data_IF_864882411528
#
_entry.id   IF_864882411528
#
_cell.length_a   1.000
_cell.length_b   1.000
_cell.length_c   1.000
_cell.angle_alpha   90.00
_cell.angle_beta   90.00
_cell.angle_gamma   90.00
#
_symmetry.space_group_name_H-M   'P 1'
#
loop_
_entity.id
_entity.type
_entity.pdbx_description
1 polymer ?
#
# COMPACT_ATOMS: atom_id res chain seq x y z
N UNK A 1 14.50 19.20 -57.21
CA UNK A 1 15.10 19.32 -56.04
C UNK A 1 13.63 19.36 -55.54
N UNK A 2 12.75 19.85 -55.41
CA UNK A 2 11.60 19.93 -54.71
C UNK A 2 10.62 18.15 -54.21
N UNK A 3 10.91 17.37 -55.25
CA UNK A 3 10.55 15.84 -55.08
C UNK A 3 11.66 14.86 -54.27
N UNK A 4 13.12 15.19 -54.20
CA UNK A 4 13.51 14.29 -53.51
C UNK A 4 13.78 14.86 -52.12
N UNK A 5 13.56 15.93 -51.57
CA UNK A 5 13.54 16.44 -50.92
C UNK A 5 12.57 16.10 -50.01
N UNK A 6 11.39 15.70 -50.54
CA UNK A 6 9.70 14.85 -49.65
C UNK A 6 10.33 13.25 -49.71
N UNK A 7 11.12 12.94 -50.27
CA UNK A 7 11.15 11.50 -50.53
C UNK A 7 12.02 11.05 -49.55
N UNK A 8 12.98 11.75 -48.92
CA UNK A 8 13.92 12.41 -47.84
C UNK A 8 13.40 11.95 -46.39
N UNK A 9 12.44 13.30 -46.36
CA UNK A 9 11.99 13.43 -45.21
C UNK A 9 10.54 12.58 -44.68
N UNK A 10 9.96 11.82 -45.77
CA UNK A 10 9.31 10.66 -45.56
C UNK A 10 10.16 9.65 -45.05
N UNK A 11 11.21 9.31 -45.51
CA UNK A 11 12.07 8.13 -45.31
C UNK A 11 12.14 8.63 -43.93
N UNK A 12 13.15 9.78 -43.16
CA UNK A 12 13.03 10.20 -42.33
C UNK A 12 12.10 10.08 -41.38
N UNK A 13 10.83 10.49 -41.59
CA UNK A 13 10.05 10.57 -40.66
C UNK A 13 9.49 8.86 -40.60
N UNK A 14 9.30 8.01 -41.21
CA UNK A 14 9.79 6.15 -41.41
C UNK A 14 10.56 5.43 -40.72
N UNK A 15 11.62 6.29 -40.86
CA UNK A 15 13.01 5.76 -39.66
C UNK A 15 12.22 6.01 -38.28
N UNK A 16 12.03 7.20 -38.26
CA UNK A 16 11.92 8.05 -36.58
C UNK A 16 10.89 7.29 -35.90
N UNK A 17 9.34 6.91 -37.00
CA UNK A 17 8.79 7.09 -36.58
C UNK A 17 8.78 4.82 -35.65
N UNK A 18 9.82 4.44 -36.74
CA UNK A 18 10.12 2.69 -36.44
C UNK A 18 10.84 2.91 -35.08
N UNK A 19 12.02 3.81 -35.01
CA UNK A 19 12.76 3.80 -34.51
C UNK A 19 11.94 4.49 -32.55
N UNK A 20 11.21 5.10 -32.37
CA UNK A 20 9.84 5.90 -31.47
C UNK A 20 9.21 4.08 -31.62
N UNK A 21 8.82 3.72 -32.05
CA UNK A 21 7.97 2.09 -32.26
C UNK A 21 8.64 1.08 -31.04
N UNK A 22 9.75 1.09 -31.56
CA UNK A 22 10.94 -0.09 -31.31
C UNK A 22 11.12 0.23 -29.83
N UNK A 23 11.03 1.76 -29.69
CA UNK A 23 12.00 1.98 -28.27
C UNK A 23 10.31 2.14 -27.27
N UNK A 24 9.19 2.31 -27.59
CA UNK A 24 7.90 1.85 -27.48
C UNK A 24 7.32 0.97 -26.56
N UNK A 25 8.40 0.00 -27.71
CA UNK A 25 7.90 -1.52 -27.00
C UNK A 25 9.19 -2.33 -26.50
N UNK A 26 9.83 -2.04 -26.42
CA UNK A 26 11.39 -2.51 -25.15
C UNK A 26 11.00 -1.57 -24.16
N UNK A 27 10.29 -0.37 -23.91
CA UNK A 27 9.71 0.56 -22.79
C UNK A 27 8.97 -0.47 -21.86
N UNK A 28 7.90 -0.70 -22.64
CA UNK A 28 6.76 -1.34 -21.75
C UNK A 28 7.53 -2.88 -21.51
N UNK A 29 8.27 -3.78 -22.37
CA UNK A 29 8.53 -4.62 -21.54
C UNK A 29 9.21 -4.71 -20.51
N UNK A 30 9.94 -3.55 -20.50
CA UNK A 30 10.25 -3.18 -19.30
C UNK A 30 9.56 -2.72 -18.20
N UNK A 31 8.88 -2.05 -18.43
CA UNK A 31 7.66 -1.93 -17.45
C UNK A 31 6.93 -2.93 -16.75
N UNK A 32 6.52 -4.22 -17.57
CA UNK A 32 6.54 -5.32 -17.12
C UNK A 32 6.65 -5.91 -16.30
N UNK A 33 8.48 -5.51 -16.85
CA UNK A 33 9.14 -6.85 -16.18
C UNK A 33 9.96 -5.98 -14.87
N UNK A 34 9.40 -5.28 -14.49
CA UNK A 34 9.56 -4.13 -13.31
C UNK A 34 8.45 -4.45 -12.12
N UNK A 35 7.26 -5.38 -12.65
CA UNK A 35 6.45 -5.75 -11.56
C UNK A 35 6.45 -6.78 -11.49
N UNK A 36 5.54 -6.74 -10.46
CA UNK A 36 5.63 -8.41 -9.36
C UNK A 36 4.33 -9.32 -10.34
N UNK A 37 2.99 -8.53 -10.91
CA UNK A 37 2.45 -9.10 -11.60
C UNK A 37 1.02 -7.06 -11.59
N UNK A 38 0.46 -7.60 -12.79
CA UNK A 38 -0.23 -6.82 -13.29
C UNK A 38 -1.81 -7.18 -13.24
N UNK A 39 -1.79 -8.08 -12.50
CA UNK A 39 -3.31 -8.58 -12.70
C UNK A 39 -3.99 -7.73 -11.29
N UNK A 40 -3.08 -7.89 -9.91
CA UNK A 40 -3.96 -7.24 -8.72
C UNK A 40 -3.25 -5.79 -8.53
N UNK A 41 -3.37 -5.13 -9.40
CA UNK A 41 -3.40 -3.74 -9.93
C UNK A 41 -4.72 -3.03 -10.33
N UNK A 42 -5.12 -1.93 -8.99
CA UNK A 42 -6.28 -1.18 -9.91
C UNK A 42 -5.92 -0.49 -10.80
N UNK A 43 -7.15 -0.04 -11.76
CA UNK A 43 -6.60 0.51 -12.99
C UNK A 43 -5.72 1.89 -12.70
N UNK A 44 -6.45 2.52 -11.71
CA UNK A 44 -5.64 3.53 -11.57
C UNK A 44 -4.11 3.47 -11.08
N UNK A 45 -3.82 2.47 -9.90
CA UNK A 45 -2.39 1.51 -9.80
C UNK A 45 -1.88 1.78 -10.86
N UNK A 46 -2.06 0.68 -11.86
CA UNK A 46 -1.51 0.56 -12.73
C UNK A 46 -0.89 1.36 -14.05
N UNK A 47 -1.84 2.62 -14.27
CA UNK A 47 -2.03 3.72 -15.09
C UNK A 47 -1.18 4.73 -14.74
N UNK A 48 -1.31 4.95 -13.47
CA UNK A 48 -0.96 6.21 -13.11
C UNK A 48 0.30 6.43 -12.14
N UNK A 49 0.37 4.96 -10.76
CA UNK A 49 1.34 4.99 -9.54
C UNK A 49 2.35 4.12 -10.40
N UNK A 50 2.53 2.97 -10.75
CA UNK A 50 3.24 2.28 -11.16
C UNK A 50 3.91 2.52 -12.58
N UNK A 51 3.04 3.42 -13.37
CA UNK A 51 3.59 4.28 -15.08
C UNK A 51 4.62 5.04 -14.54
N UNK A 52 4.11 5.92 -13.54
CA UNK A 52 5.03 6.96 -13.20
C UNK A 52 5.93 6.62 -12.15
N UNK A 53 5.90 5.77 -11.23
CA UNK A 53 6.73 4.90 -10.78
C UNK A 53 8.30 4.67 -11.69
N UNK A 54 7.73 3.93 -12.29
CA UNK A 54 8.46 3.30 -13.58
C UNK A 54 9.33 3.94 -14.45
N UNK A 55 8.94 5.44 -14.99
CA UNK A 55 9.40 6.57 -15.24
C UNK A 55 10.41 7.05 -14.26
N UNK A 56 10.29 7.00 -13.29
CA UNK A 56 10.97 7.55 -12.22
C UNK A 56 12.31 6.73 -11.97
N UNK A 57 12.01 5.56 -11.95
CA UNK A 57 12.74 4.44 -11.67
C UNK A 57 14.35 4.08 -12.63
N UNK A 58 13.24 4.11 -14.09
CA UNK A 58 14.19 4.42 -15.38
C UNK A 58 15.41 5.78 -15.34
N UNK A 59 14.66 6.75 -14.68
CA UNK A 59 15.85 7.98 -14.69
C UNK A 59 16.68 7.77 -14.22
N UNK A 60 16.39 7.51 -12.51
CA UNK A 60 17.24 7.35 -11.21
C UNK A 60 18.16 5.67 -11.75
N UNK A 61 17.44 5.16 -12.26
CA UNK A 61 18.67 3.86 -12.79
C UNK A 61 19.97 4.45 -13.85
N UNK A 62 19.56 5.61 -15.00
CA UNK A 62 20.22 5.66 -15.44
C UNK A 62 21.50 6.83 -14.69
N UNK A 63 20.97 7.24 -13.29
CA UNK A 63 21.73 8.25 -12.86
C UNK A 63 22.38 7.76 -11.78
N UNK A 64 22.51 5.90 -11.72
CA UNK A 64 22.95 4.97 -10.67
C UNK A 64 22.57 4.94 -9.02
N UNK A 65 21.45 5.89 -9.07
CA UNK A 65 20.59 6.00 -7.96
C UNK A 65 20.53 4.78 -7.00
N UNK A 66 20.76 4.46 -5.69
CA UNK A 66 20.42 3.62 -4.95
C UNK A 66 19.09 3.35 -4.90
N UNK A 67 18.32 1.80 -4.26
CA UNK A 67 16.60 1.80 -4.12
C UNK A 67 16.31 2.68 -3.49
N UNK A 68 17.28 2.15 -1.90
CA UNK A 68 17.19 2.54 -0.51
C UNK A 68 17.13 4.23 -0.27
N UNK A 69 17.82 4.85 -1.38
CA UNK A 69 18.01 6.64 -1.41
C UNK A 69 16.25 6.79 -1.92
N UNK A 70 15.45 6.51 -2.24
CA UNK A 70 14.75 6.77 -2.86
C UNK A 70 13.64 6.09 -1.94
N UNK A 71 13.48 5.25 -1.17
CA UNK A 71 12.95 5.04 0.05
C UNK A 71 12.92 5.66 1.14
N UNK A 72 13.92 5.87 1.09
CA UNK A 72 14.63 7.31 2.30
C UNK A 72 14.03 8.74 1.78
N UNK A 73 14.05 8.80 0.58
CA UNK A 73 13.29 10.13 0.11
C UNK A 73 11.52 10.04 0.13
N UNK A 74 11.24 9.04 -0.32
CA UNK A 74 9.96 8.54 0.02
C UNK A 74 9.42 8.95 1.94
N UNK A 75 9.66 8.30 2.44
CA UNK A 75 9.95 8.47 3.96
C UNK A 75 9.84 9.97 4.32
N UNK A 76 10.52 10.54 3.99
CA UNK A 76 11.07 11.87 4.37
C UNK A 76 9.88 12.61 3.64
N UNK A 77 9.64 12.57 2.58
CA UNK A 77 7.79 13.44 1.99
C UNK A 77 7.05 12.90 2.32
N UNK A 78 6.67 11.50 3.25
CA UNK A 78 5.64 10.76 3.22
C UNK A 78 5.22 11.61 5.10
N UNK A 79 6.49 11.49 5.62
CA UNK A 79 6.25 12.07 7.38
C UNK A 79 6.50 13.46 7.19
N UNK A 80 6.96 14.67 6.57
CA UNK A 80 6.64 15.51 5.95
C UNK A 80 5.76 16.62 5.70
N UNK A 81 4.49 15.25 5.12
CA UNK A 81 3.08 16.31 5.04
C UNK A 81 2.59 16.07 6.01
N UNK A 82 3.13 15.44 6.97
CA UNK A 82 2.59 15.93 8.65
C UNK A 82 2.32 17.33 9.12
N UNK A 83 2.97 17.96 8.75
CA UNK A 83 3.59 18.94 9.31
C UNK A 83 1.94 19.49 8.79
N UNK A 84 2.12 19.61 7.11
CA UNK A 84 0.89 20.60 6.43
C UNK A 84 -0.85 20.01 6.64
N UNK A 85 -0.81 18.65 7.38
CA UNK A 85 -2.05 17.85 7.20
C UNK A 85 -2.36 18.31 8.91
N UNK A 86 -1.54 18.80 9.71
CA UNK A 86 -1.61 18.98 10.88
C UNK A 86 -1.97 20.82 11.29
N UNK A 87 -1.32 21.51 10.28
CA UNK A 87 -1.71 23.44 10.16
C UNK A 87 -2.96 23.36 8.58
N UNK A 88 -3.46 22.64 8.09
CA UNK A 88 -3.97 22.64 6.96
C UNK A 88 -5.62 22.83 7.25
N UNK A 89 -6.11 24.17 8.76
CA UNK A 89 -7.23 23.82 8.72
C UNK A 89 -7.54 25.27 7.69
N UNK A 90 -8.71 25.26 7.12
CA UNK A 90 -9.49 25.95 6.42
C UNK A 90 -10.68 26.63 7.28
N UNK A 91 -11.14 26.36 8.13
CA UNK A 91 -12.25 26.74 8.59
C UNK A 91 -11.91 27.61 9.75
N UNK A 92 -10.72 27.12 10.68
CA UNK A 92 -9.63 27.79 11.05
C UNK A 92 -8.80 28.95 11.06
N UNK A 93 -8.25 28.56 10.03
CA UNK A 93 -7.35 28.97 9.42
C UNK A 93 -5.77 29.16 10.09
N UNK A 94 -4.58 29.62 8.95
CA UNK A 94 -3.14 28.95 9.72
C UNK A 94 -3.03 30.73 10.76
N UNK A 95 -2.44 30.34 11.33
CA UNK A 95 -1.51 31.34 12.03
C UNK A 95 -2.11 32.45 13.03
N UNK A 96 -2.19 33.54 13.86
CA UNK A 96 -2.81 34.56 14.32
C UNK A 96 -4.44 35.21 13.68
N UNK A 97 -3.65 35.18 12.61
CA UNK A 97 -4.82 36.13 11.46
C UNK A 97 -6.01 35.31 11.24
N UNK A 98 -5.95 33.76 11.33
CA UNK A 98 -6.36 32.65 10.89
C UNK A 98 -6.78 32.78 9.25
N UNK A 99 -5.65 32.82 8.64
CA UNK A 99 -5.89 32.77 6.85
C UNK A 99 -6.09 31.04 6.31
N UNK A 100 -7.74 31.65 5.54
CA UNK A 100 -8.24 30.46 5.35
C UNK A 100 -7.50 29.54 4.27
N UNK A 101 -7.13 30.75 3.16
CA UNK A 101 -6.58 30.39 1.90
C UNK A 101 -4.84 29.16 2.10
N UNK A 102 -4.11 30.13 3.02
CA UNK A 102 -3.23 29.06 3.43
C UNK A 102 -3.47 27.62 3.97
N UNK A 103 -4.37 27.75 4.92
CA UNK A 103 -5.01 26.67 5.49
C UNK A 103 -5.15 25.23 4.19
N UNK A 104 -5.92 25.73 3.33
CA UNK A 104 -6.49 25.32 2.17
C UNK A 104 -5.26 24.42 1.29
N UNK A 105 -4.37 25.81 1.40
CA UNK A 105 -2.94 25.18 0.73
C UNK A 105 -1.96 24.78 1.31
N UNK A 106 -2.17 24.27 2.26
CA UNK A 106 -1.74 23.22 3.07
C UNK A 106 -2.08 22.12 2.97
N UNK A 107 -3.55 21.83 3.06
CA UNK A 107 -4.03 20.37 2.84
C UNK A 107 -4.12 20.08 1.48
N UNK A 108 -3.87 20.82 0.18
CA UNK A 108 -3.37 20.71 -1.01
C UNK A 108 -2.04 19.61 -0.97
N UNK A 109 -1.15 20.77 -0.36
CA UNK A 109 0.11 20.58 -0.17
C UNK A 109 0.50 19.34 0.69
N UNK A 110 -0.40 18.81 1.29
CA UNK A 110 0.05 17.73 2.42
C UNK A 110 -0.45 16.70 1.15
N UNK A 111 -1.50 16.24 0.50
CA UNK A 111 -1.73 15.46 -0.05
C UNK A 111 -1.34 15.10 -1.32
N UNK A 112 -1.07 16.23 -2.31
CA UNK A 112 0.53 16.35 -2.90
C UNK A 112 1.64 15.20 -2.63
N UNK A 113 1.94 15.80 -1.23
CA UNK A 113 3.31 15.12 -0.42
C UNK A 113 3.28 13.80 -0.43
N UNK A 114 1.97 13.25 0.17
CA UNK A 114 1.53 11.96 0.28
C UNK A 114 1.39 11.04 -1.09
N UNK A 115 0.94 11.92 -1.75
CA UNK A 115 0.56 10.93 -3.10
C UNK A 115 2.13 10.85 -4.10
N UNK A 116 3.17 12.08 -3.93
CA UNK A 116 4.08 11.44 -4.15
C UNK A 116 4.99 10.97 -3.72
N UNK A 117 5.23 10.85 -2.12
CA UNK A 117 5.74 9.61 -1.48
C UNK A 117 5.15 7.98 -1.51
N UNK A 118 3.83 7.77 -2.05
CA UNK A 118 3.49 6.64 -2.49
C UNK A 118 4.06 6.65 -4.21
N UNK A 119 4.42 7.60 -4.71
CA UNK A 119 4.61 7.23 -5.66
C UNK A 119 6.54 6.54 -5.96
N UNK A 120 7.03 7.37 -4.54
CA UNK A 120 8.08 6.72 -4.94
C UNK A 120 8.13 5.93 -3.94
N UNK A 121 7.69 5.43 -3.08
CA UNK A 121 7.70 3.54 -2.43
C UNK A 121 7.69 2.94 -3.77
N UNK A 122 6.60 3.33 -4.88
CA UNK A 122 6.61 2.30 -5.72
C UNK A 122 7.40 2.10 -7.04
N UNK A 123 8.45 3.55 -6.36
CA UNK A 123 9.71 3.67 -7.45
C UNK A 123 10.98 2.93 -7.40
N UNK A 124 11.06 3.03 -5.75
CA UNK A 124 12.41 2.22 -5.35
C UNK A 124 12.47 0.58 -5.62
N UNK A 125 10.99 0.05 -5.84
CA UNK A 125 11.11 -1.66 -5.78
C UNK A 125 11.06 -1.94 -7.45
N UNK A 126 10.77 -0.79 -7.95
CA UNK A 126 10.82 -0.95 -9.60
C UNK A 126 12.18 -0.70 -9.91
N UNK A 127 12.87 0.28 -9.21
CA UNK A 127 13.92 0.31 -9.39
C UNK A 127 15.13 -0.75 -8.46
N UNK A 128 14.75 -1.46 -7.96
CA UNK A 128 15.49 -2.37 -7.54
C UNK A 128 15.57 -3.40 -8.26
N UNK A 129 14.17 -3.80 -8.93
CA UNK A 129 13.90 -4.80 -10.20
C UNK A 129 14.85 -4.25 -11.43
N UNK A 130 14.68 -3.06 -11.79
CA UNK A 130 15.71 -2.51 -12.74
C UNK A 130 16.95 -3.20 -13.12
N UNK A 131 17.87 -2.40 -11.71
CA UNK A 131 19.19 -2.17 -11.27
C UNK A 131 19.49 -3.67 -10.93
N UNK A 132 19.11 -4.34 -10.41
CA UNK A 132 19.37 -6.14 -10.03
C UNK A 132 19.46 -5.86 -8.38
N UNK A 133 20.00 -4.47 -7.75
CA UNK A 133 20.11 -4.40 -6.40
C UNK A 133 18.99 -4.53 -5.64
N UNK A 134 18.90 -5.41 -4.99
CA UNK A 134 18.11 -6.00 -4.47
C UNK A 134 18.89 -6.04 -3.15
N UNK A 135 18.51 -5.73 -2.05
CA UNK A 135 19.27 -5.80 -0.29
C UNK A 135 17.93 -6.01 0.74
N UNK A 136 18.20 -6.85 1.52
CA UNK A 136 17.53 -7.28 2.67
C UNK A 136 17.26 -5.67 3.79
N UNK A 137 18.25 -5.09 3.45
CA UNK A 137 17.90 -3.27 4.34
C UNK A 137 16.96 -2.87 3.14
N UNK A 138 17.08 -2.86 1.87
CA UNK A 138 16.41 -2.49 1.23
C UNK A 138 14.43 -2.82 1.66
N UNK A 139 14.55 -4.23 1.58
CA UNK A 139 12.96 -4.82 1.70
C UNK A 139 12.42 -4.46 3.35
N UNK A 140 13.77 -4.52 4.61
CA UNK A 140 13.02 -3.65 5.43
C UNK A 140 12.37 -2.37 5.57
N UNK A 141 13.23 -1.31 4.72
CA UNK A 141 13.10 -0.21 4.86
C UNK A 141 11.30 0.01 4.13
N UNK A 142 11.51 -0.56 2.77
CA UNK A 142 10.25 -0.35 2.35
C UNK A 142 8.57 -0.82 2.79
N UNK A 143 8.77 -2.20 3.62
CA UNK A 143 8.18 -2.61 4.90
C UNK A 143 7.88 -1.13 5.91
N UNK A 144 8.72 -0.66 6.13
CA UNK A 144 8.82 0.66 7.18
C UNK A 144 8.35 1.69 6.56
N UNK A 145 8.23 1.97 5.30
CA UNK A 145 7.88 3.48 4.58
C UNK A 145 6.43 3.99 5.16
N UNK A 146 5.66 2.88 5.19
CA UNK A 146 4.33 3.42 5.44
C UNK A 146 4.16 3.43 6.87
N UNK A 147 4.58 2.72 7.44
CA UNK A 147 4.64 3.61 9.00
C UNK A 147 4.89 4.63 9.80
N UNK A 148 6.62 5.08 8.82
CA UNK A 148 7.49 5.94 9.51
C UNK A 148 6.20 7.16 8.51
N UNK A 149 5.05 7.18 7.47
CA UNK A 149 4.15 8.14 6.88
C UNK A 149 3.23 8.35 7.83
N UNK A 150 2.45 7.00 8.41
CA UNK A 150 1.30 6.98 8.59
C UNK A 150 1.30 7.55 10.41
N UNK A 151 1.72 7.01 10.86
CA UNK A 151 1.83 7.65 12.01
C UNK A 151 2.64 8.83 12.93
N UNK A 152 3.41 9.64 12.09
CA UNK A 152 3.17 11.15 12.11
C UNK A 152 2.05 11.70 11.82
N UNK A 153 1.13 11.13 10.60
CA UNK A 153 0.25 12.08 9.59
C UNK A 153 -0.95 11.82 11.02
N UNK A 154 -0.84 10.65 11.60
CA UNK A 154 -2.41 9.80 12.06
C UNK A 154 -1.64 11.16 13.68
N UNK A 155 -1.01 11.23 14.02
CA UNK A 155 -0.92 12.01 15.54
C UNK A 155 -0.93 13.64 15.34
N UNK A 156 -0.96 13.79 13.99
CA UNK A 156 -0.40 15.61 13.47
C UNK A 156 -1.85 16.06 13.07
N UNK A 157 -3.21 14.93 12.88
CA UNK A 157 -4.26 14.54 12.42
C UNK A 157 -5.19 14.63 14.02
N UNK A 158 -4.69 14.28 15.15
CA UNK A 158 -5.00 14.31 16.34
C UNK A 158 -5.26 15.13 17.14
N UNK A 159 -3.61 15.89 16.92
CA UNK A 159 -3.53 17.17 17.53
C UNK A 159 -4.68 17.83 16.89
N UNK A 160 -4.62 18.00 15.40
CA UNK A 160 -5.64 19.09 14.46
C UNK A 160 -6.87 18.93 15.30
N UNK A 161 -7.14 17.73 15.15
CA UNK A 161 -9.03 17.50 15.87
C UNK A 161 -8.98 18.07 17.32
N UNK A 162 -8.16 17.68 18.15
CA UNK A 162 -7.89 18.56 19.61
C UNK A 162 -7.63 19.68 19.40
N UNK A 163 -7.25 20.61 19.06
CA UNK A 163 -7.05 22.00 18.52
C UNK A 163 -8.26 22.55 18.32
N UNK A 164 -9.43 22.09 17.63
CA UNK A 164 -10.49 22.61 16.64
C UNK A 164 -11.45 21.94 16.81
N UNK A 165 -11.83 21.27 18.05
CA UNK A 165 -12.72 20.63 18.07
C UNK A 165 -14.29 21.36 18.68
N UNK A 166 -14.00 22.49 18.37
CA UNK A 166 -15.37 23.19 18.75
C UNK A 166 -16.42 23.23 17.79
N UNK A 167 -16.19 22.93 16.26
CA UNK A 167 -17.40 22.55 15.59
C UNK A 167 -18.22 21.25 15.84
N UNK A 168 -17.10 19.92 16.39
CA UNK A 168 -17.91 19.00 16.84
C UNK A 168 -18.57 19.08 18.09
N UNK A 169 -17.89 20.18 19.31
CA UNK A 169 -19.08 20.07 20.33
C UNK A 169 -20.33 20.98 20.09
N UNK A 170 -20.51 22.07 18.95
CA UNK A 170 -21.51 22.52 18.49
C UNK A 170 -22.90 21.42 18.12
N UNK A 171 -21.84 20.59 17.67
CA UNK A 171 -22.97 19.44 16.55
C UNK A 171 -23.36 18.60 17.74
N UNK A 172 -22.94 18.19 19.10
CA UNK A 172 -23.03 17.73 19.94
C UNK A 172 -23.55 17.85 21.15
N UNK A 173 -23.75 19.42 21.21
CA UNK A 173 -24.41 20.07 22.28
C UNK A 173 -23.33 20.74 23.26
N UNK A 174 -22.22 20.44 23.72
CA UNK A 174 -21.34 19.41 24.56
C UNK A 174 -20.78 21.07 24.74
N UNK A 175 -20.70 21.65 25.99
CA UNK A 175 -20.14 22.53 26.39
C UNK A 175 -18.33 22.44 26.64
N UNK A 176 -17.77 23.52 25.94
CA UNK A 176 -16.31 23.55 25.67
C UNK A 176 -15.66 23.85 26.73
N UNK A 177 -15.70 23.14 27.96
CA UNK A 177 -15.10 22.96 29.60
C UNK A 177 -13.51 22.33 29.23
N UNK A 178 -12.96 22.79 30.09
CA UNK A 178 -11.41 21.66 30.02
C UNK A 178 -11.49 20.14 30.41
N UNK A 179 -12.83 19.79 31.15
CA UNK A 179 -12.53 18.40 31.49
C UNK A 179 -13.42 17.96 29.90
N UNK A 180 -14.39 18.20 29.27
CA UNK A 180 -14.75 18.16 28.19
C UNK A 180 -14.02 18.04 27.24
N UNK A 181 -12.97 18.85 26.73
CA UNK A 181 -11.79 19.09 25.84
C UNK A 181 -10.82 17.91 26.32
N UNK A 182 -10.43 17.85 27.26
CA UNK A 182 -9.61 16.01 27.74
C UNK A 182 -10.36 15.24 27.47
N UNK A 183 -11.50 15.31 28.24
CA UNK A 183 -12.12 13.28 27.61
C UNK A 183 -12.23 13.71 26.29
N UNK A 184 -12.37 14.66 25.01
CA UNK A 184 -12.39 14.36 23.76
C UNK A 184 -11.36 14.11 22.95
N UNK A 185 -10.26 14.89 23.54
CA UNK A 185 -8.92 14.61 23.17
C UNK A 185 -8.87 12.92 23.28
N UNK A 186 -8.37 12.58 24.21
CA UNK A 186 -8.32 11.02 25.06
C UNK A 186 -9.32 10.13 24.28
N UNK A 187 -10.56 10.07 23.83
CA UNK A 187 -11.32 9.59 23.12
C UNK A 187 -11.02 9.59 21.50
N UNK A 188 -10.43 10.66 20.98
CA UNK A 188 -9.80 10.82 19.42
C UNK A 188 -8.19 10.02 19.46
N UNK A 189 -7.50 10.24 20.63
CA UNK A 189 -6.43 9.36 20.82
C UNK A 189 -6.72 7.87 20.51
N UNK A 190 -7.32 7.49 21.66
CA UNK A 190 -7.82 6.18 21.46
C UNK A 190 -8.38 6.22 19.90
N UNK A 191 -9.23 6.17 19.42
CA UNK A 191 -9.89 6.42 18.03
C UNK A 191 -9.09 5.97 17.07
N UNK A 192 -7.60 7.12 16.91
CA UNK A 192 -6.64 7.04 16.45
C UNK A 192 -5.79 6.13 16.36
N UNK A 193 -5.62 5.55 17.36
CA UNK A 193 -4.88 4.06 17.97
C UNK A 193 -5.40 2.79 17.43
N UNK A 194 -6.52 2.81 17.44
CA UNK A 194 -7.90 1.61 17.05
C UNK A 194 -7.56 2.14 15.45
N UNK A 195 -7.50 2.73 14.82
CA UNK A 195 -7.33 2.99 13.32
C UNK A 195 -6.15 2.71 12.74
N UNK A 196 -5.16 3.22 13.32
CA UNK A 196 -3.60 2.56 13.04
C UNK A 196 -3.12 1.33 13.22
N UNK A 197 -3.72 0.54 14.42
CA UNK A 197 -2.93 -0.45 14.45
C UNK A 197 -4.15 -1.35 14.54
N UNK A 198 -5.27 -1.33 14.31
CA UNK A 198 -6.52 -2.57 14.04
C UNK A 198 -6.77 -1.92 12.18
N UNK A 199 -7.52 -0.69 12.25
CA UNK A 199 -7.61 -0.40 10.72
C UNK A 199 -6.28 -0.11 9.82
N UNK A 200 -5.48 0.22 9.44
CA UNK A 200 -4.51 0.12 8.65
C UNK A 200 -3.53 -0.62 8.60
N UNK A 201 -3.04 -1.14 10.04
CA UNK A 201 -2.42 -2.24 9.96
C UNK A 201 -2.85 -3.61 9.95
N UNK A 202 -3.81 -3.51 10.48
CA UNK A 202 -4.47 -4.89 10.90
C UNK A 202 -5.24 -5.16 8.97
N UNK A 203 -6.18 -4.29 8.39
CA UNK A 203 -6.58 -4.29 7.24
C UNK A 203 -5.32 -5.06 6.19
N UNK A 204 -4.39 -3.80 6.10
CA UNK A 204 -3.29 -4.31 5.13
C UNK A 204 -2.97 -5.42 5.14
N UNK A 205 -2.33 -5.73 6.70
CA UNK A 205 -2.30 -7.46 6.62
C UNK A 205 -2.77 -8.36 5.84
N UNK A 206 -4.15 -8.20 6.22
CA UNK A 206 -5.22 -9.35 5.26
C UNK A 206 -5.30 -9.16 4.27
N UNK A 207 -4.75 -7.88 3.23
CA UNK A 207 -5.25 -7.67 1.99
C UNK A 207 -3.56 -8.35 1.44
N UNK A 208 -2.57 -8.03 1.72
CA UNK A 208 -1.34 -8.27 1.72
C UNK A 208 -1.18 -10.14 1.62
N UNK A 209 -1.51 -10.93 2.44
CA UNK A 209 -1.99 -11.90 2.59
C UNK A 209 -2.55 -12.54 1.53
N UNK A 210 -3.97 -12.33 1.17
CA UNK A 210 -4.94 -12.20 0.16
C UNK A 210 -4.26 -12.27 -0.83
N UNK A 211 -3.21 -11.34 -1.51
CA UNK A 211 -2.64 -10.91 -2.70
C UNK A 211 -2.15 -11.98 -2.78
N UNK A 212 -0.91 -12.74 -1.75
CA UNK A 212 -0.03 -13.28 -1.85
C UNK A 212 -0.54 -14.79 -2.33
N UNK A 213 -1.64 -15.02 -1.65
CA UNK A 213 -2.59 -16.54 -1.79
C UNK A 213 -3.13 -16.52 -3.46
N UNK A 214 -3.69 -15.08 -3.93
CA UNK A 214 -4.07 -15.23 -4.91
C UNK A 214 -2.76 -15.16 -6.20
N UNK A 215 -1.97 -14.97 -6.23
CA UNK A 215 -0.21 -14.94 -7.01
C UNK A 215 -0.12 -16.06 -7.07
N UNK A 216 0.05 -16.81 -5.84
CA UNK A 216 0.09 -18.34 -5.94
C UNK A 216 -1.12 -19.43 -6.48
N UNK A 217 -2.42 -19.02 -7.11
CA UNK A 217 -3.01 -19.45 -7.85
C UNK A 217 -3.02 -18.49 -9.53
N UNK A 218 -2.35 -17.60 -9.80
CA UNK A 218 -2.01 -16.96 -11.00
C UNK A 218 -0.43 -17.43 -11.61
N UNK A 219 -0.90 -18.04 -13.25
CA UNK A 219 -0.10 -18.86 -13.60
C UNK A 219 1.44 -17.15 -14.40
N UNK A 220 1.35 -16.37 -13.57
CA UNK A 220 2.60 -15.20 -14.24
C UNK A 220 3.30 -15.55 -12.95
N UNK A 221 2.98 -15.77 -11.84
CA UNK A 221 3.34 -16.18 -10.62
C UNK A 221 4.52 -17.04 -10.72
N UNK A 222 5.45 -17.38 -11.46
CA UNK A 222 6.46 -18.52 -11.56
C UNK A 222 7.69 -18.43 -10.25
N UNK A 223 7.32 -19.18 -9.30
CA UNK A 223 8.13 -19.31 -8.25
C UNK A 223 7.77 -18.67 -7.11
N UNK A 224 6.49 -17.58 -6.72
CA UNK A 224 5.97 -17.22 -5.41
C UNK A 224 5.71 -18.68 -4.82
N UNK A 225 6.65 -18.25 -3.49
CA UNK A 225 6.35 -19.59 -2.69
C UNK A 225 5.26 -18.48 -1.34
N UNK A 226 4.50 -19.28 -0.70
CA UNK A 226 3.52 -18.58 0.35
C UNK A 226 4.22 -18.62 1.33
N UNK A 227 4.31 -17.47 2.14
CA UNK A 227 4.84 -16.95 3.40
C UNK A 227 4.33 -18.01 4.31
N UNK A 228 4.88 -18.60 5.14
CA UNK A 228 4.56 -19.92 6.09
C UNK A 228 5.38 -19.41 7.61
N UNK A 229 4.57 -18.79 8.73
CA UNK A 229 5.18 -18.69 9.56
C UNK A 229 6.15 -20.12 10.93
N UNK A 230 5.62 -21.09 10.09
CA UNK A 230 6.48 -22.37 10.37
C UNK A 230 8.07 -21.94 9.80
N UNK A 231 8.03 -21.84 8.72
CA UNK A 231 9.22 -21.73 7.83
C UNK A 231 9.76 -20.94 8.06
N UNK A 232 9.39 -19.69 8.50
CA UNK A 232 9.56 -18.38 8.91
C UNK A 232 10.78 -18.62 10.13
N UNK A 233 9.92 -19.36 11.24
CA UNK A 233 10.65 -19.84 12.57
C UNK A 233 11.78 -20.45 12.66
N UNK A 234 11.50 -21.59 11.36
CA UNK A 234 12.72 -22.56 11.35
C UNK A 234 13.92 -21.55 10.66
N UNK A 235 14.02 -20.58 9.99
CA UNK A 235 14.78 -19.92 9.41
C UNK A 235 15.26 -19.10 10.49
N UNK A 236 14.51 -18.33 11.32
CA UNK A 236 15.23 -17.68 12.78
C UNK A 236 15.94 -18.53 13.49
N UNK A 237 15.31 -19.86 14.16
CA UNK A 237 16.18 -20.90 15.10
C UNK A 237 17.29 -20.99 14.00
N UNK A 238 17.63 -21.28 13.10
CA UNK A 238 18.68 -21.42 11.92
C UNK A 238 19.94 -20.15 11.79
N UNK A 239 19.29 -18.80 12.42
CA UNK A 239 20.00 -17.59 12.34
C UNK A 239 21.75 -18.03 13.13
N UNK A 240 22.81 -17.99 12.57
CA UNK A 240 23.80 -17.43 13.39
C UNK A 240 23.84 -16.76 14.88
N UNK A 241 24.83 -17.38 15.65
CA UNK A 241 24.60 -16.52 17.18
C UNK A 241 25.02 -15.21 17.34
N UNK A 242 25.70 -14.69 16.14
CA UNK A 242 26.64 -13.40 16.03
C UNK A 242 25.36 -12.59 15.15
N UNK A 243 24.51 -13.24 14.58
CA UNK A 243 23.34 -12.24 13.98
C UNK A 243 22.86 -11.42 14.34
N UNK A 244 22.92 -9.89 13.59
CA UNK A 244 22.86 -8.74 14.53
C UNK A 244 21.12 -8.71 15.12
N UNK A 245 21.49 -7.49 16.24
CA UNK A 245 20.34 -7.99 17.07
C UNK A 245 18.54 -7.53 16.27
N UNK A 246 18.92 -6.42 15.10
CA UNK A 246 17.59 -6.20 14.33
C UNK A 246 17.50 -6.99 13.79
N UNK A 247 18.10 -7.65 13.05
CA UNK A 247 17.89 -8.92 12.26
C UNK A 247 16.82 -9.89 12.92
N UNK A 248 17.18 -10.27 13.87
CA UNK A 248 16.43 -11.25 15.05
C UNK A 248 15.45 -10.30 15.62
N UNK A 249 15.34 -9.22 15.65
CA UNK A 249 13.70 -8.29 15.67
C UNK A 249 13.32 -8.70 14.53
N UNK A 250 13.54 -8.21 13.39
CA UNK A 250 12.48 -8.13 12.10
C UNK A 250 12.52 -9.30 11.77
N UNK A 251 13.30 -10.51 12.06
CA UNK A 251 12.61 -11.75 11.65
C UNK A 251 11.50 -12.24 12.78
N UNK A 252 11.26 -12.10 14.22
CA UNK A 252 10.66 -12.31 15.29
C UNK A 252 9.29 -11.29 14.76
N UNK A 253 9.23 -10.20 14.30
CA UNK A 253 8.32 -9.29 14.21
C UNK A 253 7.49 -9.88 12.67
N UNK A 254 8.41 -10.44 11.99
CA UNK A 254 7.82 -11.04 10.66
C UNK A 254 7.10 -12.28 10.71
N UNK A 255 7.49 -12.82 11.53
CA UNK A 255 7.31 -14.52 12.18
C UNK A 255 5.64 -14.23 12.62
N UNK A 256 5.27 -13.29 13.46
CA UNK A 256 4.55 -13.17 13.91
C UNK A 256 3.17 -12.04 13.24
N UNK A 257 3.51 -11.31 12.21
CA UNK A 257 2.94 -10.98 10.76
C UNK A 257 2.48 -11.93 10.32
N UNK A 258 3.10 -13.02 9.98
CA UNK A 258 2.52 -13.95 9.25
C UNK A 258 1.94 -14.86 9.93
N UNK A 259 1.73 -15.44 11.12
CA UNK A 259 1.19 -16.02 11.88
C UNK A 259 -0.51 -15.68 12.02
N UNK A 260 -0.10 -13.77 12.72
CA UNK A 260 -1.00 -13.67 12.55
C UNK A 260 -2.40 -13.41 11.37
N UNK A 261 -1.53 -13.45 9.74
CA UNK A 261 -2.43 -13.69 8.69
C UNK A 261 -2.89 -15.13 8.38
N UNK A 262 -2.10 -16.16 9.24
CA UNK A 262 -2.94 -17.47 8.77
C UNK A 262 -3.61 -17.67 10.27
N UNK A 263 -3.49 -17.11 11.20
CA UNK A 263 -4.82 -16.89 12.30
C UNK A 263 -6.41 -16.84 12.24
N UNK A 264 -5.97 -15.52 11.00
CA UNK A 264 -6.90 -14.49 10.71
C UNK A 264 -8.32 -15.46 9.68
N UNK A 265 -7.44 -16.37 8.88
CA UNK A 265 -8.26 -17.02 7.44
C UNK A 265 -7.32 -18.97 7.40
N UNK A 266 -8.12 -19.47 9.33
CA UNK A 266 -8.57 -20.81 9.15
C UNK A 266 -8.86 -21.73 8.08
N UNK A 267 -9.66 -21.44 7.40
CA UNK A 267 -10.48 -22.17 6.37
C UNK A 267 -9.95 -22.49 5.92
N UNK A 268 -8.96 -20.93 4.63
CA UNK A 268 -7.82 -20.75 4.32
C UNK A 268 -7.05 -22.05 3.94
N UNK A 269 -6.48 -21.82 5.88
CA UNK A 269 -5.20 -22.81 5.71
C UNK A 269 -5.28 -24.34 5.79
N UNK A 270 -6.80 -24.63 6.27
CA UNK A 270 -7.67 -26.02 5.97
C UNK A 270 -7.32 -26.45 4.65
N UNK A 271 -7.53 -25.51 3.63
CA UNK A 271 -8.01 -25.68 1.98
C UNK A 271 -6.31 -26.37 1.27
N UNK A 272 -5.41 -25.21 2.00
CA UNK A 272 -4.08 -25.07 1.36
C UNK A 272 -3.66 -26.80 2.23
N UNK A 273 -3.76 -27.08 3.51
CA UNK A 273 -3.28 -28.27 4.11
C UNK A 273 -4.12 -29.48 3.10
N UNK A 274 -5.01 -29.21 2.92
CA UNK A 274 -5.68 -30.84 2.23
C UNK A 274 -5.48 -30.69 0.92
N UNK A 275 -4.87 -29.54 -0.31
CA UNK A 275 -4.40 -29.66 -1.98
C UNK A 275 -3.07 -30.39 -1.23
N UNK A 276 -2.60 -30.05 0.00
CA UNK A 276 -1.04 -30.69 -0.24
C UNK A 276 -1.11 -32.07 0.00
N UNK A 277 -1.94 -31.99 1.19
CA UNK A 277 -2.37 -34.07 1.58
C UNK A 277 -2.64 -34.25 0.31
N UNK A 278 -3.53 -33.84 -0.53
CA UNK A 278 -4.33 -34.90 -1.60
C UNK A 278 -3.22 -34.68 -2.88
N UNK A 279 -2.25 -33.57 -3.19
CA UNK A 279 -1.44 -33.38 -4.48
C UNK A 279 -0.26 -33.55 -3.84
N UNK A 280 0.28 -33.27 -3.20
CA UNK A 280 1.74 -33.70 -2.49
C UNK A 280 2.62 -32.29 -2.23
N UNK A 281 2.01 -31.24 -3.27
CA UNK A 281 2.39 -29.78 -2.97
C UNK A 281 1.28 -28.65 -3.65
N UNK A 282 1.44 -27.41 -3.59
CA UNK A 282 0.56 -26.29 -3.93
C UNK A 282 0.56 -26.37 -5.52
N UNK A 283 1.69 -26.54 -5.59
CA UNK A 283 2.52 -26.31 -6.94
C UNK A 283 1.65 -27.44 -8.32
N UNK A 284 1.67 -28.83 -7.38
CA UNK A 284 0.69 -29.81 -8.28
C UNK A 284 -0.91 -29.72 -8.23
N UNK A 285 -1.57 -29.14 -7.81
CA UNK A 285 -2.80 -28.54 -7.86
C UNK A 285 -2.98 -28.95 -9.50
N UNK A 286 -4.69 -29.57 -9.28
CA UNK A 286 -4.99 -29.65 -11.18
C UNK A 286 -5.31 -27.83 -11.85
N UNK A 287 -5.21 -27.65 -12.71
CA UNK A 287 -5.48 -26.52 -13.60
C UNK A 287 -6.79 -26.34 -13.06
N UNK A 288 -7.90 -26.98 -13.37
CA UNK A 288 -9.27 -26.79 -13.41
C UNK A 288 -9.52 -26.18 -11.87
N UNK A 289 -9.25 -26.78 -10.75
CA UNK A 289 -8.38 -26.22 -8.75
C UNK A 289 -8.16 -24.71 -9.00
N UNK A 290 -6.95 -24.73 -9.62
CA UNK A 290 -6.18 -23.42 -9.88
C UNK A 290 -7.23 -22.71 -10.23
N UNK A 291 -7.60 -22.89 -11.56
CA UNK A 291 -8.54 -21.51 -11.92
C UNK A 291 -9.55 -21.30 -11.56
N UNK A 292 -10.24 -22.07 -10.74
CA UNK A 292 -11.56 -21.88 -9.81
C UNK A 292 -10.93 -21.26 -8.41
N UNK A 293 -10.31 -21.32 -7.97
CA UNK A 293 -9.08 -20.55 -6.61
C UNK A 293 -8.79 -19.22 -7.15
N UNK A 294 -8.49 -19.12 -8.71
CA UNK A 294 -7.98 -17.91 -9.13
C UNK A 294 -9.14 -16.65 -9.76
N UNK A 295 -10.04 -17.24 -10.34
CA UNK A 295 -10.97 -16.81 -10.07
C UNK A 295 -12.12 -16.00 -9.76
N UNK A 296 -12.03 -16.94 -8.46
CA UNK A 296 -12.61 -16.02 -7.41
C UNK A 296 -12.08 -15.28 -6.26
N UNK A 297 -10.64 -15.43 -6.23
CA UNK A 297 -9.96 -14.41 -5.62
C UNK A 297 -9.58 -13.14 -5.95
N UNK A 298 -9.62 -13.22 -7.54
CA UNK A 298 -9.78 -11.42 -8.10
C UNK A 298 -9.95 -10.41 -7.91
N UNK A 299 -11.44 -10.70 -7.79
CA UNK A 299 -12.77 -10.18 -7.47
C UNK A 299 -12.13 -9.35 -6.07
N UNK A 300 -11.97 -10.40 -5.60
CA UNK A 300 -11.85 -10.02 -3.45
C UNK A 300 -10.51 -9.07 -3.54
N UNK A 301 -9.49 -9.33 -4.67
CA UNK A 301 -8.10 -8.20 -4.12
C UNK A 301 -8.91 -6.96 -4.80
N UNK A 302 -9.89 -7.04 -6.60
CA UNK A 302 -9.89 -6.03 -6.76
C UNK A 302 -11.22 -4.95 -6.02
N UNK A 303 -11.49 -5.64 -4.70
CA UNK A 303 -12.52 -4.97 -3.75
C UNK A 303 -12.13 -3.46 -3.16
N UNK A 304 -10.69 -4.24 -2.63
CA UNK A 304 -8.95 -3.16 -2.11
C UNK A 304 -9.87 -2.29 -0.53
N UNK A 305 -10.70 -3.20 -0.46
CA UNK A 305 -11.22 -2.67 1.26
C UNK A 305 -9.90 -2.52 2.19
N UNK A 306 -8.76 -3.08 1.70
CA UNK A 306 -7.73 -3.67 2.46
C UNK A 306 -6.36 -2.86 2.39
N UNK A 307 -6.88 -2.45 1.01
CA UNK A 307 -5.46 -1.16 0.60
C UNK A 307 -5.47 0.12 0.73
N UNK A 308 -4.24 0.55 0.41
CA UNK A 308 -3.89 1.96 0.48
C UNK A 308 -4.88 2.96 -0.09
N UNK A 309 -5.22 2.91 -1.32
CA UNK A 309 -6.01 3.69 -2.06
C UNK A 309 -7.19 4.16 -1.47
N UNK A 310 -8.15 4.08 -0.89
CA UNK A 310 -8.96 4.74 -0.32
C UNK A 310 -9.32 4.80 0.98
N UNK A 311 -7.69 4.70 1.90
CA UNK A 311 -7.19 5.77 3.02
C UNK A 311 -6.64 6.89 2.57
N UNK A 312 -5.98 6.83 1.34
CA UNK A 312 -5.82 7.73 1.02
C UNK A 312 -6.48 9.01 0.51
N UNK A 313 -7.46 8.73 -0.24
CA UNK A 313 -8.84 9.11 -0.80
C UNK A 313 -9.32 9.93 0.14
N UNK A 314 -9.96 8.69 1.24
CA UNK A 314 -10.55 9.39 2.53
C UNK A 314 -10.05 10.29 3.35
N UNK A 315 -8.60 10.45 3.20
CA UNK A 315 -7.82 11.22 4.21
C UNK A 315 -7.57 12.48 3.43
N UNK A 316 -7.13 12.55 1.85
CA UNK A 316 -7.49 13.73 1.24
C UNK A 316 -9.02 14.77 1.08
N UNK A 317 -10.01 13.71 1.42
CA UNK A 317 -11.46 13.68 1.09
C UNK A 317 -11.61 14.65 2.72
N UNK A 318 -11.52 13.90 4.07
CA UNK A 318 -11.84 14.42 4.78
C UNK A 318 -11.06 15.36 5.33
N UNK A 319 -9.87 15.39 4.99
CA UNK A 319 -9.07 17.03 5.33
C UNK A 319 -9.43 18.51 4.12
N UNK A 320 -9.82 17.76 3.16
CA UNK A 320 -10.58 18.96 2.27
C UNK A 320 -11.65 19.64 2.94
N UNK A 321 -12.32 18.63 3.33
CA UNK A 321 -13.59 19.10 3.78
C UNK A 321 -13.33 19.92 5.34
N UNK A 322 -12.21 19.99 5.69
CA UNK A 322 -11.98 20.10 7.45
C UNK A 322 -12.70 19.74 8.16
N UNK A 323 -12.75 18.05 8.02
CA UNK A 323 -13.18 17.09 9.22
C UNK A 323 -12.65 15.54 9.48
N UNK A 324 -11.13 15.90 9.76
CA UNK A 324 -10.37 14.79 9.70
C UNK A 324 -10.81 13.94 10.88
N UNK A 325 -11.89 13.85 12.10
CA UNK A 325 -12.22 13.08 12.22
C UNK A 325 -13.24 12.03 11.49
N UNK A 326 -13.80 12.37 10.38
CA UNK A 326 -14.15 11.56 9.07
C UNK A 326 -13.33 10.46 8.53
N UNK A 327 -12.08 10.50 8.13
CA UNK A 327 -11.34 9.89 7.79
C UNK A 327 -10.80 8.48 9.26
N UNK A 328 -10.89 8.73 10.30
CA UNK A 328 -10.62 8.01 11.02
C UNK A 328 -11.83 7.25 11.28
N UNK A 329 -13.48 7.57 11.38
CA UNK A 329 -14.36 7.21 11.56
C UNK A 329 -14.07 6.46 10.45
N UNK A 330 -14.13 6.70 9.12
CA UNK A 330 -14.59 5.53 7.60
C UNK A 330 -13.41 4.75 7.79
N UNK A 331 -12.31 4.63 7.94
CA UNK A 331 -11.15 3.74 8.08
C UNK A 331 -11.76 2.70 9.22
N UNK A 332 -12.41 3.40 10.51
CA UNK A 332 -12.21 1.80 11.65
C UNK A 332 -14.15 1.36 11.08
N UNK A 333 -14.49 1.91 10.84
CA UNK A 333 -16.13 1.58 10.71
C UNK A 333 -16.19 1.24 9.24
N UNK A 334 -16.19 1.74 8.33
CA UNK A 334 -16.70 1.53 6.74
C UNK A 334 -15.36 0.21 6.38
N UNK A 335 -14.14 0.79 6.12
CA UNK A 335 -12.93 -0.45 5.74
C UNK A 335 -13.09 -1.52 6.60
N UNK A 336 -12.92 -1.29 7.99
CA UNK A 336 -13.08 -2.19 8.91
C UNK A 336 -14.12 -3.36 8.77
N UNK A 337 -15.93 -3.10 8.39
CA UNK A 337 -16.53 -3.41 7.98
C UNK A 337 -16.69 -4.43 6.60
N UNK A 338 -15.70 -3.76 5.36
CA UNK A 338 -15.84 -4.44 4.29
C UNK A 338 -14.60 -5.50 4.72
N UNK A 339 -13.86 -5.19 5.34
CA UNK A 339 -12.31 -6.26 5.51
C UNK A 339 -13.03 -7.12 5.96
N UNK A 340 -13.90 -7.25 7.24
CA UNK A 340 -14.61 -8.75 7.49
C UNK A 340 -15.83 -9.09 7.15
N UNK A 341 -16.44 -8.57 5.92
CA UNK A 341 -17.27 -8.79 4.70
C UNK A 341 -16.32 -9.82 3.91
N UNK A 342 -14.98 -9.07 3.08
CA UNK A 342 -13.86 -9.97 2.62
C UNK A 342 -13.41 -11.03 3.13
N UNK A 343 -13.02 -11.13 4.52
CA UNK A 343 -12.71 -12.57 5.33
C UNK A 343 -13.55 -13.41 5.21
N UNK A 344 -15.21 -12.99 5.65
CA UNK A 344 -16.45 -13.72 5.77
C UNK A 344 -16.61 -14.24 4.62
N UNK A 345 -16.70 -14.17 3.20
CA UNK A 345 -17.02 -14.70 2.07
C UNK A 345 -15.64 -15.43 1.38
N UNK A 346 -14.49 -14.81 1.81
CA UNK A 346 -12.95 -15.44 1.34
C UNK A 346 -12.94 -17.09 1.93
N UNK A 347 -13.09 -17.01 3.41
CA UNK A 347 -13.39 -18.30 4.54
C UNK A 347 -14.60 -19.17 3.76
N UNK A 348 -15.50 -18.64 3.71
CA UNK A 348 -16.90 -19.17 3.10
C UNK A 348 -16.93 -20.39 1.97
N UNK A 349 -15.94 -19.62 0.87
CA UNK A 349 -15.26 -20.15 -0.14
C UNK A 349 -14.46 -21.14 0.28
N UNK A 350 -13.78 -20.71 0.93
CA UNK A 350 -12.02 -21.84 1.48
C UNK A 350 -13.17 -23.23 2.07
N UNK A 351 -14.03 -22.79 2.54
CA UNK A 351 -14.38 -24.09 2.75
C UNK A 351 -15.75 -25.14 2.59
N UNK A 352 -16.57 -24.39 1.44
CA UNK A 352 -17.07 -25.16 0.02
C UNK A 352 -15.95 -25.83 -0.80
N UNK A 353 -14.89 -25.17 -0.97
CA UNK A 353 -13.71 -26.13 -2.02
C UNK A 353 -13.40 -27.16 -1.37
N UNK A 354 -12.92 -26.86 0.10
CA UNK A 354 -12.67 -28.09 1.04
C UNK A 354 -13.29 -28.94 1.64
N UNK A 355 -14.45 -29.03 1.15
CA UNK A 355 -15.56 -29.78 1.20
C UNK A 355 -16.03 -30.63 -0.30
N UNK A 356 -15.34 -30.31 -1.31
CA UNK A 356 -15.75 -31.12 -2.81
C UNK A 356 -14.59 -31.86 -2.92
N UNK A 357 -13.03 -30.95 -2.23
CA UNK A 357 -11.82 -32.17 -2.28
C UNK A 357 -11.84 -33.36 -1.69
#
# INVERSE_FOLDING_TARGET
MRHVLIIVLKIIKKQLLRYIMVSKKSMNEQFLASMKSTEVCSWFELNVMRRTGFYLAWFFNKLGVHPNAITILSMILGAGSTYFYMSGSWYYGYGEEGDKLVGVAFNIVAIGMLFWADVLDNTDGQLARLSGKRSQVGRILDGAAGFVWMIPIYLGLAWRIYQHHSMEFGWFGIDPTPRNSLIYGLAVLVLVFYSGFVGCGGQQRVGDYYMQVHLLFSKEANGTELDRSEQQQRAYDQLPVDAKWWERLFMKNYINYTKKQECTTPKLQRLLAKIEEKYGSLSNMPEDLRKKLHDYSLPIIHMDFTGFSYRALSLAFFTLIDFPLGHFLFESIILGLGTLYTIKKHEAFCEKVTSEL
#
